data_IF_853083899745
#
_entry.id   IF_853083899745
#
_cell.length_a   1.000
_cell.length_b   1.000
_cell.length_c   1.000
_cell.angle_alpha   90.00
_cell.angle_beta   90.00
_cell.angle_gamma   90.00
#
_symmetry.space_group_name_H-M   'P 1'
#
loop_
_entity.id
_entity.type
_entity.pdbx_description
1 polymer ?
#
# COMPACT_ATOMS: atom_id res chain seq x y z
N UNK A 1 5.66 -5.58 15.57
CA UNK A 1 5.15 -4.62 15.59
C UNK A 1 3.86 -4.20 15.85
N UNK A 2 3.79 -2.87 16.34
CA UNK A 2 2.61 -2.12 17.45
C UNK A 2 1.52 -1.19 15.83
N UNK A 3 0.59 -1.66 16.20
CA UNK A 3 -0.58 -0.53 15.56
C UNK A 3 -0.34 0.87 15.39
N UNK A 4 -0.15 1.70 14.66
CA UNK A 4 -0.05 2.93 14.91
C UNK A 4 -1.09 3.60 16.01
N UNK A 5 -2.25 3.69 15.68
CA UNK A 5 -3.49 3.77 16.40
C UNK A 5 -3.48 3.60 18.09
N UNK A 6 -3.24 3.97 18.90
CA UNK A 6 -2.83 3.85 20.64
C UNK A 6 -3.87 2.95 20.85
N UNK A 7 -5.64 3.43 20.60
CA UNK A 7 -6.63 2.43 20.97
C UNK A 7 -6.46 0.82 20.26
N UNK A 8 -5.76 0.58 19.62
CA UNK A 8 -5.68 -0.88 19.15
C UNK A 8 -5.00 -1.65 19.78
N UNK A 9 -3.77 -0.59 20.01
CA UNK A 9 -2.66 -1.53 20.91
C UNK A 9 -3.01 -2.13 22.05
N UNK A 10 -3.81 -0.45 22.92
CA UNK A 10 -4.72 -1.55 24.25
C UNK A 10 -5.77 -2.42 24.24
N UNK A 11 -6.57 -2.63 23.06
CA UNK A 11 -7.30 -3.70 22.48
C UNK A 11 -7.30 -5.30 22.61
N UNK A 12 -5.42 -4.96 21.70
CA UNK A 12 -4.84 -5.98 21.37
C UNK A 12 -4.15 -6.33 22.46
N UNK A 13 -4.15 -5.91 23.62
CA UNK A 13 -3.32 -6.36 24.82
C UNK A 13 -4.59 -7.10 25.88
N UNK A 14 -5.43 -6.35 25.87
CA UNK A 14 -6.62 -7.06 26.48
C UNK A 14 -6.98 -8.27 25.58
N UNK A 15 -7.18 -8.39 24.41
CA UNK A 15 -7.78 -9.73 23.99
C UNK A 15 -6.38 -10.65 24.36
N UNK A 16 -5.44 -10.32 24.36
CA UNK A 16 -3.95 -11.70 24.66
C UNK A 16 -3.98 -11.80 26.22
N UNK A 17 -3.82 -10.99 27.07
CA UNK A 17 -4.52 -11.00 28.45
C UNK A 17 -5.93 -12.38 28.43
N UNK A 18 -6.94 -12.47 27.94
CA UNK A 18 -7.83 -12.93 27.85
C UNK A 18 -7.80 -14.36 27.20
N UNK A 19 -6.83 -14.78 26.37
CA UNK A 19 -7.01 -16.13 25.59
C UNK A 19 -6.20 -17.00 26.72
N UNK A 20 -6.49 -17.91 26.16
CA UNK A 20 -5.44 -19.32 26.66
C UNK A 20 -4.00 -19.47 26.31
N UNK A 21 -2.95 -20.15 26.94
CA UNK A 21 -1.87 -19.78 27.18
C UNK A 21 -1.23 -20.09 25.52
N UNK A 22 -1.66 -21.52 25.35
CA UNK A 22 -1.29 -21.69 24.11
C UNK A 22 -1.71 -21.24 22.77
N UNK A 23 -2.47 -19.93 23.02
CA UNK A 23 -2.81 -19.48 21.72
C UNK A 23 -2.63 -17.88 22.09
N UNK A 24 -1.75 -17.43 22.71
CA UNK A 24 -1.56 -16.22 22.51
C UNK A 24 -0.38 -15.97 22.12
N UNK A 25 0.49 -16.66 21.74
CA UNK A 25 1.68 -16.55 20.92
C UNK A 25 1.14 -16.61 19.75
N UNK A 26 0.16 -17.16 18.92
CA UNK A 26 -0.01 -17.08 17.49
C UNK A 26 -1.16 -16.02 17.44
N UNK A 27 -2.14 -15.10 18.27
CA UNK A 27 -2.44 -13.84 17.93
C UNK A 27 -1.50 -13.00 18.20
N UNK A 28 -0.55 -13.23 19.01
CA UNK A 28 0.28 -11.63 18.76
C UNK A 28 0.75 -11.63 17.74
N UNK A 29 1.55 -12.64 16.95
CA UNK A 29 2.04 -13.07 15.95
C UNK A 29 1.01 -12.22 14.86
N UNK A 30 -0.06 -12.56 14.60
CA UNK A 30 -1.20 -12.21 13.91
C UNK A 30 -1.52 -10.89 14.16
N UNK A 31 -1.48 -10.37 15.10
CA UNK A 31 -1.71 -8.55 15.25
C UNK A 31 -0.27 -7.99 14.80
N UNK A 32 1.11 -8.76 15.21
CA UNK A 32 1.93 -8.01 14.49
C UNK A 32 1.92 -7.92 12.91
N UNK A 33 1.60 -9.35 12.08
CA UNK A 33 1.45 -9.07 11.03
C UNK A 33 0.29 -8.34 10.35
N UNK A 34 -0.76 -8.08 10.87
CA UNK A 34 -1.73 -7.44 10.77
C UNK A 34 -1.72 -5.77 10.49
N UNK A 35 -0.69 -5.46 12.18
CA UNK A 35 -0.33 -4.40 11.87
C UNK A 35 0.96 -3.85 11.12
N UNK A 36 1.41 -4.31 10.76
CA UNK A 36 2.39 -3.95 9.84
C UNK A 36 1.91 -4.03 8.19
N UNK A 37 0.31 -4.80 7.93
CA UNK A 37 -0.08 -4.81 6.62
C UNK A 37 -0.81 -3.75 6.88
N UNK A 38 -1.54 -3.05 7.83
CA UNK A 38 -2.19 -1.89 8.06
C UNK A 38 -1.61 -0.61 7.81
N UNK A 39 -0.34 -0.54 8.54
CA UNK A 39 0.34 0.45 8.30
C UNK A 39 0.86 0.78 7.05
N UNK A 40 1.35 -0.11 5.65
CA UNK A 40 1.63 -0.29 4.65
C UNK A 40 0.62 0.27 3.43
N UNK A 41 -0.65 -0.73 3.95
CA UNK A 41 -1.49 0.25 3.48
C UNK A 41 -2.24 1.68 3.62
N UNK A 42 -1.86 1.99 4.56
CA UNK A 42 -2.46 3.64 5.54
C UNK A 42 -1.23 4.77 4.79
N UNK A 43 -0.07 3.70 4.69
CA UNK A 43 0.91 4.82 3.79
C UNK A 43 0.55 5.56 2.24
N UNK A 44 -0.25 4.78 1.99
CA UNK A 44 -1.19 4.82 0.73
C UNK A 44 -2.40 5.81 1.27
N UNK A 45 -3.17 5.30 2.38
CA UNK A 45 -4.36 6.86 2.55
C UNK A 45 -3.73 7.83 3.33
N UNK A 46 -2.33 8.20 3.95
CA UNK A 46 -1.81 9.64 4.41
C UNK A 46 -1.16 10.70 2.87
N UNK A 47 -1.24 10.03 1.81
CA UNK A 47 -1.67 10.97 0.74
C UNK A 47 -2.75 11.81 0.51
N UNK A 48 -2.75 13.36 0.80
CA UNK A 48 -4.13 14.17 0.99
C UNK A 48 -4.55 13.92 -0.23
N UNK A 49 -4.51 13.09 -1.33
CA UNK A 49 -5.30 13.18 -2.25
C UNK A 49 -6.53 12.28 -1.79
N UNK A 50 -6.62 11.40 -0.33
CA UNK A 50 -7.23 10.11 -0.26
C UNK A 50 -8.42 11.33 0.78
N UNK A 51 -8.63 12.56 0.90
CA UNK A 51 -9.36 13.14 1.23
C UNK A 51 -10.28 13.16 2.86
N UNK A 52 -9.22 13.58 3.85
CA UNK A 52 -9.90 13.55 4.78
C UNK A 52 -9.49 14.81 5.56
N UNK A 53 -10.95 15.96 6.13
CA UNK A 53 -11.11 16.75 6.57
C UNK A 53 -10.54 16.25 8.03
N UNK A 54 -9.02 16.19 7.94
CA UNK A 54 -8.22 16.36 9.16
C UNK A 54 -7.47 17.58 9.32
N UNK A 55 -7.33 18.27 9.94
CA UNK A 55 -6.81 19.87 10.54
C UNK A 55 -5.87 19.60 10.24
N UNK A 56 -4.54 18.85 9.93
CA UNK A 56 -3.38 19.00 10.03
C UNK A 56 -2.61 19.70 8.98
N UNK A 57 -1.79 20.71 9.18
CA UNK A 57 -1.09 21.89 8.34
C UNK A 57 -0.29 21.28 7.58
N UNK A 58 -0.77 20.09 6.63
CA UNK A 58 0.18 19.07 6.12
C UNK A 58 -0.06 19.49 4.51
N UNK A 59 1.60 19.40 3.69
CA UNK A 59 1.15 20.06 2.47
C UNK A 59 0.26 19.12 1.42
N UNK A 60 -0.66 19.97 0.57
CA UNK A 60 -1.73 19.59 -0.63
C UNK A 60 -1.06 19.28 -1.21
N UNK A 61 -0.67 17.65 -1.91
CA UNK A 61 -0.18 17.51 -3.02
C UNK A 61 -1.03 16.46 -3.70
N UNK A 62 -1.65 16.97 -4.82
CA UNK A 62 -1.72 16.06 -5.92
C UNK A 62 -1.51 15.03 -6.41
N UNK A 63 -2.16 13.94 -6.46
CA UNK A 63 -1.29 12.25 -7.34
C UNK A 63 0.17 13.13 -8.09
N UNK A 64 0.17 14.11 -9.17
CA UNK A 64 0.77 14.28 -9.55
C UNK A 64 2.16 15.31 -9.65
N UNK A 65 1.65 16.04 -8.41
CA UNK A 65 2.81 16.59 -7.11
C UNK A 65 3.43 15.65 -6.31
N UNK A 66 3.05 14.60 -5.99
CA UNK A 66 4.01 13.47 -5.07
C UNK A 66 5.06 13.25 -6.51
N UNK A 67 4.31 12.42 -7.48
CA UNK A 67 4.93 11.85 -8.08
C UNK A 67 6.45 12.64 -8.88
N UNK A 68 5.99 13.95 -9.17
CA UNK A 68 7.11 15.17 -9.57
C UNK A 68 8.14 15.42 -8.17
N UNK A 69 7.75 15.42 -7.16
CA UNK A 69 8.66 15.21 -6.04
C UNK A 69 9.24 13.87 -5.71
N UNK A 70 8.94 12.67 -6.07
CA UNK A 70 9.32 11.28 -6.14
C UNK A 70 10.89 11.00 -7.08
N UNK A 71 10.47 11.91 -7.99
CA UNK A 71 10.96 11.45 -9.14
C UNK A 71 12.39 12.37 -8.93
N UNK A 72 11.93 13.70 -8.33
CA UNK A 72 13.03 14.70 -8.06
C UNK A 72 14.08 14.56 -7.12
N UNK A 73 13.41 13.22 -6.07
CA UNK A 73 14.55 12.67 -4.83
C UNK A 73 15.53 12.29 -5.83
N UNK A 74 15.95 11.83 -7.00
CA UNK A 74 16.14 10.84 -8.17
C UNK A 74 17.84 11.53 -8.67
N UNK A 75 17.34 12.85 -9.05
CA UNK A 75 19.09 13.54 -9.24
C UNK A 75 19.81 13.41 -9.45
N UNK A 76 20.10 12.76 -8.09
CA UNK A 76 21.44 12.82 -7.92
C UNK A 76 22.46 11.53 -8.51
N UNK A 77 21.85 10.31 -9.16
CA UNK A 77 22.35 9.31 -9.22
C UNK A 77 21.69 8.28 -10.42
N UNK A 78 21.30 8.85 -11.49
CA UNK A 78 20.76 7.54 -12.02
C UNK A 78 21.07 8.36 -13.84
N UNK A 79 21.42 7.07 -14.34
CA UNK A 79 21.94 7.34 -15.92
C UNK A 79 20.93 7.71 -16.69
N UNK A 80 20.92 8.51 -17.46
CA UNK A 80 19.94 8.55 -18.65
C UNK A 80 18.94 7.93 -19.28
N UNK A 81 17.65 7.73 -18.62
CA UNK A 81 16.66 6.92 -19.02
C UNK A 81 15.72 8.24 -19.22
N UNK A 82 15.04 8.48 -20.52
CA UNK A 82 13.96 9.41 -21.15
C UNK A 82 13.15 10.05 -19.99
N UNK A 83 13.70 11.30 -19.60
CA UNK A 83 13.25 11.91 -18.48
C UNK A 83 11.54 11.94 -19.13
N UNK A 84 10.69 11.44 -19.11
CA UNK A 84 9.03 11.64 -19.01
C UNK A 84 8.80 12.37 -17.85
N UNK A 85 7.69 13.47 -18.15
CA UNK A 85 7.19 14.03 -17.03
C UNK A 85 6.58 13.21 -15.91
N UNK A 86 6.37 13.25 -15.18
CA UNK A 86 5.62 12.92 -14.17
C UNK A 86 3.90 12.87 -15.26
N UNK A 87 3.24 13.82 -15.52
CA UNK A 87 2.26 13.81 -16.40
C UNK A 87 2.61 12.80 -17.24
N UNK A 88 3.40 12.70 -18.25
CA UNK A 88 3.55 11.64 -19.31
C UNK A 88 3.66 9.95 -18.44
N UNK A 89 3.77 9.97 -17.45
CA UNK A 89 4.14 8.90 -16.66
C UNK A 89 2.95 8.46 -16.20
N UNK A 90 2.31 9.27 -15.97
CA UNK A 90 0.45 9.33 -14.67
C UNK A 90 -0.25 8.86 -16.45
N UNK A 91 0.22 9.25 -17.33
CA UNK A 91 -0.31 9.04 -18.78
C UNK A 91 -0.49 7.56 -19.20
N UNK A 92 0.97 6.89 -19.10
CA UNK A 92 1.09 5.59 -19.33
C UNK A 92 0.78 4.54 -18.41
N UNK A 93 1.08 5.04 -17.05
CA UNK A 93 0.41 4.06 -15.84
C UNK A 93 -1.07 4.10 -15.83
N UNK A 94 -1.80 5.08 -16.89
CA UNK A 94 -3.45 4.80 -16.62
C UNK A 94 -3.49 4.11 -17.93
N UNK A 95 -2.91 3.70 -18.67
CA UNK A 95 -3.18 2.88 -20.38
C UNK A 95 -2.75 1.41 -19.55
N UNK A 96 -1.94 1.24 -18.63
CA UNK A 96 -1.42 0.09 -18.53
C UNK A 96 -2.38 -0.40 -17.40
N UNK A 97 -2.99 0.88 -16.29
CA UNK A 97 -4.08 0.00 -15.90
C UNK A 97 -5.16 -0.06 -15.98
N UNK A 98 -5.64 0.22 -16.80
CA UNK A 98 -6.64 0.10 -17.42
C UNK A 98 -6.49 -1.27 -18.74
N UNK A 99 -5.29 -1.41 -19.62
CA UNK A 99 -5.06 -2.84 -19.45
C UNK A 99 -4.80 -3.99 -18.64
N UNK A 100 -4.63 -3.44 -17.06
CA UNK A 100 -4.59 -4.61 -16.37
C UNK A 100 -6.19 -5.18 -15.61
N UNK A 101 -7.07 -4.20 -15.93
CA UNK A 101 -8.51 -4.70 -15.28
C UNK A 101 -8.94 -5.61 -15.54
N UNK A 102 -9.91 -6.44 -14.97
CA UNK A 102 -10.20 -7.76 -15.64
C UNK A 102 -11.16 -8.00 -15.98
N UNK A 103 -12.69 -6.75 -15.81
CA UNK A 103 -13.50 -6.63 -16.52
C UNK A 103 -13.61 -5.66 -17.31
N UNK A 104 -13.64 -6.01 -19.01
CA UNK A 104 -14.65 -5.29 -19.64
C UNK A 104 -15.46 -3.48 -19.51
N UNK A 105 -16.41 -4.15 -18.89
CA UNK A 105 -17.36 -3.03 -18.20
C UNK A 105 -16.62 -1.99 -17.50
N UNK A 106 -15.88 -2.29 -16.15
CA UNK A 106 -15.23 -1.88 -15.59
C UNK A 106 -13.68 -0.81 -16.47
N UNK A 107 -13.67 -1.30 -17.34
CA UNK A 107 -12.37 -0.84 -18.09
C UNK A 107 -13.15 -0.07 -18.94
N UNK A 108 -14.48 0.48 -19.89
CA UNK A 108 -14.86 1.22 -20.19
C UNK A 108 -15.18 2.27 -19.15
N UNK A 109 -15.97 2.21 -18.14
CA UNK A 109 -16.03 3.54 -17.19
C UNK A 109 -15.09 4.18 -16.55
N UNK A 110 -14.05 3.16 -16.43
CA UNK A 110 -12.89 3.89 -15.78
C UNK A 110 -12.44 5.05 -17.01
N UNK A 111 -12.12 4.11 -18.24
CA UNK A 111 -11.60 4.72 -19.34
C UNK A 111 -12.53 6.51 -20.00
N UNK A 112 -13.46 6.51 -19.83
CA UNK A 112 -14.38 7.48 -20.61
C UNK A 112 -14.44 8.20 -19.39
N UNK A 113 -14.65 7.97 -18.07
CA UNK A 113 -13.78 8.85 -16.81
C UNK A 113 -12.68 9.64 -17.30
N UNK A 114 -11.35 8.85 -17.83
CA UNK A 114 -10.09 9.54 -17.98
C UNK A 114 -9.67 10.18 -17.12
N UNK A 115 -8.26 10.09 -17.04
CA UNK A 115 -7.15 10.58 -16.07
C UNK A 115 -7.60 11.50 -14.89
N UNK A 116 -8.20 12.04 -15.22
CA UNK A 116 -8.38 13.29 -14.15
C UNK A 116 -9.38 12.81 -12.65
N UNK A 117 -10.07 11.95 -13.36
CA UNK A 117 -11.04 11.22 -12.68
C UNK A 117 -10.41 10.13 -11.37
N UNK A 118 -9.46 9.62 -12.58
CA UNK A 118 -8.96 8.24 -12.20
C UNK A 118 -7.66 8.35 -11.04
N UNK A 119 -7.33 9.50 -11.18
CA UNK A 119 -5.92 10.27 -10.61
C UNK A 119 -6.16 10.41 -9.09
N UNK A 120 -7.79 10.71 -8.89
CA UNK A 120 -8.51 11.19 -7.50
C UNK A 120 -9.39 9.50 -7.47
N UNK A 121 -9.00 8.10 -7.86
CA UNK A 121 -9.93 7.44 -7.12
C UNK A 121 -8.95 6.21 -6.77
N UNK A 122 -9.42 5.48 -5.53
CA UNK A 122 -8.36 4.81 -5.29
C UNK A 122 -7.54 3.42 -5.90
N UNK A 123 -7.99 2.93 -6.81
CA UNK A 123 -7.37 1.86 -7.42
C UNK A 123 -6.79 2.16 -8.14
N UNK A 124 -6.71 3.60 -8.74
CA UNK A 124 -5.59 3.63 -9.98
C UNK A 124 -4.36 4.19 -9.27
N UNK A 125 -4.76 5.41 -8.03
CA UNK A 125 -4.08 5.59 -7.16
C UNK A 125 -2.61 4.63 -6.38
N UNK A 126 -3.66 3.58 -6.10
CA UNK A 126 -2.88 2.61 -5.35
C UNK A 126 -2.17 1.97 -6.60
N UNK A 127 -2.32 1.82 -7.55
CA UNK A 127 -1.62 1.00 -8.81
C UNK A 127 -0.43 1.89 -8.89
N UNK A 128 -0.65 3.48 -9.00
CA UNK A 128 0.61 4.18 -9.55
C UNK A 128 1.69 4.11 -7.99
N UNK A 129 1.54 4.32 -7.26
CA UNK A 129 2.24 4.40 -5.93
C UNK A 129 2.75 3.06 -5.94
N UNK A 130 2.15 1.48 -6.18
CA UNK A 130 2.73 0.41 -5.82
C UNK A 130 4.11 0.25 -6.84
N UNK A 131 4.05 0.95 -7.75
CA UNK A 131 5.28 0.92 -9.09
C UNK A 131 6.44 1.79 -8.32
N UNK A 132 5.95 2.45 -7.30
CA UNK A 132 7.10 3.32 -7.01
C UNK A 132 7.15 3.27 -5.74
N UNK A 133 6.96 2.20 -4.74
CA UNK A 133 7.34 1.61 -3.59
C UNK A 133 8.11 0.58 -3.53
N UNK A 134 8.26 -0.29 -2.41
CA UNK A 134 9.31 -1.22 -2.10
C UNK A 134 8.35 -2.43 -2.20
N UNK A 135 6.71 -2.66 -2.33
CA UNK A 135 5.87 -3.37 -2.29
C UNK A 135 5.74 -3.71 -0.70
N UNK A 136 4.28 -4.48 -0.95
CA UNK A 136 3.67 -5.43 0.58
C UNK A 136 4.96 -6.21 0.77
N UNK A 137 5.50 -6.74 0.09
CA UNK A 137 6.28 -8.01 0.20
C UNK A 137 7.76 -7.76 1.24
N UNK A 138 8.35 -7.00 0.46
CA UNK A 138 9.76 -6.19 1.20
C UNK A 138 9.14 -5.25 1.98
N UNK A 139 8.59 -4.74 2.65
CA UNK A 139 7.99 -3.94 3.18
C UNK A 139 7.31 -4.70 4.71
N UNK A 140 7.12 -5.78 4.40
CA UNK A 140 6.74 -6.68 5.65
C UNK A 140 8.17 -7.62 5.85
N UNK A 141 9.02 -7.85 5.24
CA UNK A 141 10.09 -8.45 5.38
C UNK A 141 11.43 -7.20 6.21
N UNK A 142 11.21 -6.06 5.73
CA UNK A 142 11.73 -4.95 6.61
C UNK A 142 11.40 -4.68 7.74
N UNK A 143 9.85 -5.03 8.13
CA UNK A 143 9.13 -4.54 9.22
C UNK A 143 8.90 -5.90 10.39
N UNK A 144 8.65 -7.00 10.01
CA UNK A 144 9.06 -7.87 11.17
C UNK A 144 9.95 -8.40 11.31
N UNK A 145 9.64 -9.65 12.24
CA UNK A 145 10.92 -10.27 12.36
C UNK A 145 10.84 -11.58 11.24
N UNK A 146 12.27 -12.03 11.55
CA UNK A 146 12.54 -12.95 10.43
C UNK A 146 11.44 -14.58 11.09
N UNK A 147 11.14 -14.41 11.98
CA UNK A 147 9.93 -15.85 12.08
C UNK A 147 8.57 -15.02 11.69
N UNK A 148 8.03 -13.87 12.11
CA UNK A 148 6.75 -13.72 11.65
C UNK A 148 6.44 -13.39 9.96
N UNK A 149 8.19 -12.91 9.69
CA UNK A 149 8.08 -12.79 7.99
C UNK A 149 7.73 -14.36 7.17
N UNK A 150 8.56 -15.71 7.94
CA UNK A 150 8.83 -16.24 7.36
C UNK A 150 7.03 -17.40 7.81
N UNK A 151 6.43 -17.04 8.76
CA UNK A 151 5.27 -17.23 8.57
C UNK A 151 3.82 -16.90 7.94
N UNK A 152 4.38 -15.25 7.59
CA UNK A 152 3.55 -14.98 6.53
C UNK A 152 3.39 -15.64 5.38
N UNK A 153 4.84 -16.08 4.70
CA UNK A 153 5.26 -16.52 3.03
C UNK A 153 4.51 -17.82 3.69
N UNK A 154 4.15 -18.73 4.73
CA UNK A 154 4.02 -19.88 4.57
C UNK A 154 2.41 -19.65 4.19
N UNK A 155 1.58 -18.98 5.21
CA UNK A 155 0.48 -19.00 4.90
C UNK A 155 -0.15 -18.39 3.67
N UNK A 156 0.85 -17.64 2.95
CA UNK A 156 0.47 -17.38 1.68
C UNK A 156 0.84 -18.74 0.53
N UNK A 157 1.16 -19.66 0.81
CA UNK A 157 1.34 -20.75 -0.35
C UNK A 157 -0.05 -21.23 -0.52
N UNK A 158 -0.03 -21.10 -1.88
CA UNK A 158 -1.60 -22.63 -2.25
C UNK A 158 -1.60 -23.63 -1.59
N UNK A 159 -2.48 -23.83 -0.93
CA UNK A 159 -2.75 -24.92 -0.43
C UNK A 159 -2.56 -26.15 -1.13
N UNK A 160 -1.68 -27.04 -1.02
CA UNK A 160 -1.15 -28.09 -1.78
C UNK A 160 -2.23 -29.14 -2.25
N UNK A 161 -2.80 -29.26 -3.08
CA UNK A 161 -3.89 -30.15 -3.87
C UNK A 161 -3.20 -31.69 -3.40
N UNK A 162 -2.73 -32.12 -2.40
CA UNK A 162 -2.54 -33.42 -1.73
C UNK A 162 -3.44 -34.20 -1.14
N UNK A 163 -4.12 -34.80 -1.60
CA UNK A 163 -5.47 -35.68 -1.05
C UNK A 163 -5.49 -36.92 -2.30
#
# INVERSE_FOLDING_TARGET
MRHPIEKYNQQQAEALASLPEDQRDYMARMFRIGNASYAYYNQVKELTVFGKESESDQPKGDLLDWLEQHLGVSEGDRVQTESRSARELLDVYFEEYLAGLPHDGLRRIEKEGGLDKAKNSYPFRRYVLERHDLGMDEFLRQNLSEEDYAFHVECGKPLSDET
#
